data_IF_205791268570
#
_entry.id   IF_205791268570
#
_cell.length_a   1.000
_cell.length_b   1.000
_cell.length_c   1.000
_cell.angle_alpha   90.00
_cell.angle_beta   90.00
_cell.angle_gamma   90.00
#
_symmetry.space_group_name_H-M   'P 1'
#
loop_
_entity.id
_entity.type
_entity.pdbx_description
1 polymer ?
#
# COMPACT_ATOMS: atom_id res chain seq x y z
N UNK A 1 -1.05 -1.90 25.10
CA UNK A 1 0.16 -2.45 24.22
C UNK A 1 0.30 -2.29 22.89
N UNK A 2 1.59 -1.91 22.38
CA UNK A 2 1.75 -1.63 21.08
C UNK A 2 2.38 -3.19 20.12
N UNK A 3 1.60 -4.35 20.47
CA UNK A 3 2.11 -5.48 19.81
C UNK A 3 2.24 -6.06 18.44
N UNK A 4 3.49 -5.68 18.18
CA UNK A 4 3.71 -5.99 16.26
C UNK A 4 3.18 -7.00 15.90
N UNK A 5 3.14 -8.15 16.38
CA UNK A 5 2.79 -9.19 16.00
C UNK A 5 1.56 -9.90 15.64
N UNK A 6 0.56 -8.93 16.41
CA UNK A 6 -0.87 -8.82 16.52
C UNK A 6 -1.18 -7.86 15.45
N UNK A 7 -0.79 -6.85 15.45
CA UNK A 7 -0.66 -6.14 14.23
C UNK A 7 -0.31 -6.42 12.57
N UNK A 8 0.92 -7.56 12.40
CA UNK A 8 1.06 -8.07 11.56
C UNK A 8 0.19 -9.45 11.49
N UNK A 9 -0.54 -10.26 11.85
CA UNK A 9 -1.70 -10.78 11.94
C UNK A 9 -2.78 -10.05 11.38
N UNK A 10 -3.23 -8.80 12.48
CA UNK A 10 -4.94 -8.25 12.19
C UNK A 10 -4.69 -7.73 10.39
N UNK A 11 -3.49 -7.35 10.03
CA UNK A 11 -3.47 -6.98 8.43
C UNK A 11 -2.74 -8.16 6.94
N UNK A 12 -2.59 -9.28 8.00
CA UNK A 12 -2.98 -10.59 7.31
C UNK A 12 -4.37 -10.73 7.46
N UNK A 13 -5.14 -11.19 8.28
CA UNK A 13 -6.24 -11.61 8.42
C UNK A 13 -7.57 -10.24 7.63
N UNK A 14 -7.12 -9.13 6.96
CA UNK A 14 -7.51 -8.57 5.80
C UNK A 14 -7.97 -9.20 4.77
N UNK A 15 -9.39 -9.27 3.88
CA UNK A 15 -9.26 -10.32 2.70
C UNK A 15 -9.03 -9.60 1.74
N UNK A 16 -9.16 -8.28 1.59
CA UNK A 16 -8.12 -7.66 0.27
C UNK A 16 -6.56 -7.54 0.13
N UNK A 17 -5.74 -7.78 1.45
CA UNK A 17 -4.63 -8.35 1.68
C UNK A 17 -4.07 -9.30 1.38
N UNK A 18 -4.87 -10.38 2.00
CA UNK A 18 -4.72 -11.89 1.91
C UNK A 18 -4.99 -12.12 0.25
N UNK A 19 -5.71 -11.47 -0.35
CA UNK A 19 -6.06 -11.89 -1.48
C UNK A 19 -5.01 -11.63 -2.66
N UNK A 20 -4.32 -10.80 -2.47
CA UNK A 20 -3.27 -10.26 -3.08
C UNK A 20 -1.70 -10.51 -2.65
N UNK A 21 -1.31 -10.43 -1.59
CA UNK A 21 0.26 -10.55 -0.88
C UNK A 21 0.16 -12.19 -0.23
N UNK A 22 1.67 -12.44 -0.02
CA UNK A 22 1.86 -13.89 0.90
C UNK A 22 2.07 -13.12 2.36
N UNK A 23 1.94 -14.14 3.39
CA UNK A 23 2.59 -13.33 4.80
C UNK A 23 4.15 -12.59 5.21
N UNK A 24 4.86 -13.17 3.75
CA UNK A 24 6.21 -12.36 4.11
C UNK A 24 5.80 -10.78 3.41
N UNK A 25 5.84 -10.62 2.42
CA UNK A 25 4.85 -9.45 1.79
C UNK A 25 4.14 -8.67 2.77
N UNK A 26 3.14 -9.10 3.70
CA UNK A 26 2.74 -8.42 4.65
C UNK A 26 3.45 -8.46 6.02
N UNK A 27 4.71 -9.42 6.38
CA UNK A 27 5.15 -8.50 7.38
C UNK A 27 6.26 -7.69 7.00
N UNK A 28 6.84 -7.49 5.94
CA UNK A 28 7.45 -6.33 5.64
C UNK A 28 6.69 -4.85 5.45
N UNK A 29 5.64 -4.71 4.74
CA UNK A 29 4.67 -4.02 4.86
C UNK A 29 4.32 -3.84 6.02
N UNK A 30 4.13 -4.30 6.66
CA UNK A 30 3.92 -3.33 8.48
C UNK A 30 4.81 -3.06 8.81
N UNK A 31 6.57 -3.60 8.89
CA UNK A 31 7.84 -3.03 8.97
C UNK A 31 7.90 -2.04 8.29
N UNK A 32 7.72 -1.76 7.23
CA UNK A 32 7.65 -0.33 6.69
C UNK A 32 7.16 1.01 7.08
N UNK A 33 5.79 0.19 7.07
CA UNK A 33 4.52 1.10 7.84
C UNK A 33 4.54 1.67 9.05
N UNK A 34 5.86 0.62 10.25
CA UNK A 34 5.83 1.59 11.69
C UNK A 34 6.74 2.30 11.38
N UNK A 35 7.87 1.89 10.67
CA UNK A 35 9.28 2.85 10.15
C UNK A 35 8.80 3.87 9.70
N UNK A 36 8.18 3.96 8.88
CA UNK A 36 7.53 5.37 8.09
C UNK A 36 6.82 6.22 8.81
N UNK A 37 5.90 5.51 9.71
CA UNK A 37 5.19 6.24 10.38
C UNK A 37 5.70 6.83 11.78
N UNK A 38 6.39 6.41 12.34
CA UNK A 38 7.36 6.16 13.98
C UNK A 38 6.70 7.51 14.53
N UNK A 39 6.39 8.66 14.09
CA UNK A 39 6.12 9.67 14.64
C UNK A 39 4.74 10.00 15.26
N UNK A 40 3.98 8.88 14.47
CA UNK A 40 2.14 8.87 14.84
C UNK A 40 2.06 8.11 15.33
N UNK A 41 2.70 6.78 15.68
CA UNK A 41 2.56 5.33 16.57
C UNK A 41 3.35 5.14 17.38
N UNK A 42 3.84 5.82 18.77
CA UNK A 42 4.57 5.64 19.85
C UNK A 42 4.20 4.42 20.18
N UNK A 43 2.83 4.06 20.08
CA UNK A 43 2.49 2.25 21.18
C UNK A 43 3.70 1.74 20.16
N UNK A 44 4.15 1.57 19.03
CA UNK A 44 4.89 0.99 18.60
C UNK A 44 6.69 1.19 18.18
N UNK A 45 7.09 2.03 19.08
CA UNK A 45 8.45 2.49 19.09
C UNK A 45 9.23 1.68 19.59
N UNK A 46 9.20 0.67 20.18
CA UNK A 46 10.35 -0.44 20.97
C UNK A 46 10.35 -1.83 19.70
N UNK A 47 9.53 -1.41 18.90
CA UNK A 47 9.27 -2.49 17.42
C UNK A 47 10.38 -1.81 15.95
N UNK A 48 10.40 -0.33 16.12
CA UNK A 48 11.09 0.71 15.52
C UNK A 48 12.68 -0.29 15.06
N UNK A 49 13.81 -0.37 15.88
CA UNK A 49 15.18 -0.90 15.86
C UNK A 49 14.91 -1.92 14.99
N UNK A 50 13.68 -3.03 15.46
CA UNK A 50 14.14 -4.63 14.80
C UNK A 50 13.48 -4.48 13.16
N UNK A 51 12.72 -3.72 13.15
CA UNK A 51 11.75 -3.61 12.02
C UNK A 51 12.88 -2.92 10.81
N UNK A 52 13.72 -1.93 11.15
CA UNK A 52 14.86 -1.39 10.27
C UNK A 52 15.98 -2.44 10.18
N UNK A 53 16.27 -3.65 11.01
CA UNK A 53 17.10 -4.70 10.64
C UNK A 53 16.34 -5.28 9.90
N UNK A 54 15.37 -5.89 10.27
CA UNK A 54 15.26 -6.78 8.88
C UNK A 54 14.26 -6.11 7.67
N UNK A 55 14.53 -4.72 7.69
CA UNK A 55 14.48 -4.15 6.21
C UNK A 55 15.01 -4.35 5.34
N UNK A 56 16.39 -4.34 5.98
CA UNK A 56 17.44 -4.18 5.84
C UNK A 56 18.55 -5.38 5.00
N UNK A 57 17.51 -6.74 5.56
CA UNK A 57 17.75 -7.98 4.64
C UNK A 57 17.00 -8.42 4.24
N UNK A 58 15.75 -7.75 3.79
CA UNK A 58 14.59 -8.42 3.12
C UNK A 58 15.02 -8.74 1.72
N UNK A 59 14.11 -10.23 1.48
CA UNK A 59 14.24 -10.00 0.47
C UNK A 59 12.87 -10.41 -0.60
N UNK A 60 12.27 -9.66 0.06
CA UNK A 60 10.49 -9.31 -0.85
C UNK A 60 10.76 -8.27 -2.03
N UNK A 61 10.74 -8.49 -3.10
CA UNK A 61 10.47 -7.57 -4.44
C UNK A 61 10.05 -6.57 -4.38
N UNK A 62 9.58 -5.36 -4.20
CA UNK A 62 8.61 -4.16 -5.06
C UNK A 62 8.88 -4.16 -6.00
N UNK A 63 7.23 -3.61 -6.56
CA UNK A 63 6.86 -4.08 -7.67
C UNK A 63 6.56 -2.43 -8.31
N UNK A 64 6.92 -2.36 -9.59
CA UNK A 64 5.78 -1.14 -10.00
C UNK A 64 4.32 -1.19 -10.62
N UNK A 65 3.34 -1.04 -9.90
CA UNK A 65 2.14 -1.82 -10.13
C UNK A 65 1.13 -0.37 -10.13
N UNK A 66 0.28 -0.28 -11.70
CA UNK A 66 0.20 0.96 -12.30
C UNK A 66 -1.38 0.83 -11.62
N UNK A 67 -2.25 -0.64 -10.75
CA UNK A 67 -3.50 -1.12 -10.60
C UNK A 67 -4.45 -1.25 -11.12
N UNK A 68 -4.97 -2.04 -10.49
CA UNK A 68 -5.87 -3.03 -11.35
C UNK A 68 -6.99 -2.59 -11.86
N UNK A 69 -7.41 -1.32 -11.81
CA UNK A 69 -8.61 -0.74 -11.82
C UNK A 69 -8.59 0.61 -11.96
N UNK A 70 -6.99 1.24 -12.34
CA UNK A 70 -6.66 2.39 -12.45
C UNK A 70 -7.11 3.24 -13.60
N UNK A 71 -7.89 4.03 -13.88
CA UNK A 71 -7.92 4.77 -15.03
C UNK A 71 -6.81 5.60 -15.27
N UNK A 72 -6.36 5.45 -16.40
CA UNK A 72 -5.47 6.40 -17.24
C UNK A 72 -6.27 7.99 -17.03
N UNK A 73 -4.78 8.59 -16.86
CA UNK A 73 -5.47 10.44 -16.18
C UNK A 73 -5.57 11.00 -17.73
N UNK A 74 -7.08 11.65 -17.74
CA UNK A 74 -7.20 12.03 -19.26
C UNK A 74 -6.96 13.01 -18.98
N UNK A 75 -6.39 13.89 -20.53
CA UNK A 75 -6.01 15.27 -20.53
C UNK A 75 -7.63 16.38 -20.85
N UNK A 76 -7.55 17.77 -20.86
CA UNK A 76 -7.90 18.53 -20.95
C UNK A 76 -8.89 18.50 -22.60
N UNK A 77 -7.90 18.07 -23.62
CA UNK A 77 -8.21 17.82 -24.81
C UNK A 77 -9.22 16.89 -24.77
N UNK A 78 -8.95 15.55 -24.93
CA UNK A 78 -9.74 14.38 -24.73
C UNK A 78 -10.70 14.52 -23.73
N UNK A 79 -11.10 15.31 -22.63
CA UNK A 79 -12.67 15.68 -21.76
C UNK A 79 -13.28 16.77 -22.71
N UNK A 80 -12.99 17.54 -23.31
CA UNK A 80 -13.24 18.80 -24.43
C UNK A 80 -13.84 17.69 -25.67
N UNK A 81 -12.94 16.77 -26.29
CA UNK A 81 -13.95 16.39 -27.13
C UNK A 81 -14.20 15.39 -27.19
N UNK A 82 -14.71 14.78 -26.13
CA UNK A 82 -15.71 13.48 -25.31
C UNK A 82 -17.26 14.76 -25.68
N UNK A 83 -17.02 15.24 -24.83
CA UNK A 83 -18.09 16.63 -24.29
C UNK A 83 -18.99 17.12 -26.14
N UNK A 84 -18.15 17.32 -26.84
CA UNK A 84 -18.49 18.11 -28.15
C UNK A 84 -18.73 16.75 -28.57
N UNK A 85 -18.52 15.46 -28.68
CA UNK A 85 -19.21 14.35 -29.52
C UNK A 85 -20.41 14.04 -28.67
N UNK A 86 -20.53 14.38 -27.44
CA UNK A 86 -21.59 13.84 -26.73
C UNK A 86 -22.95 14.96 -27.72
N UNK A 87 -22.44 16.19 -27.73
CA UNK A 87 -23.61 17.11 -27.98
C UNK A 87 -24.44 17.08 -29.52
N UNK A 88 -23.14 16.60 -30.21
CA UNK A 88 -23.58 16.20 -31.23
C UNK A 88 -24.50 14.76 -31.70
N UNK A 89 -24.49 14.10 -30.97
CA UNK A 89 -24.84 12.57 -30.88
C UNK A 89 -26.39 12.57 -30.18
N UNK A 90 -26.63 13.89 -29.78
CA UNK A 90 -27.99 14.04 -29.21
C UNK A 90 -28.85 15.43 -29.72
#
# INVERSE_FOLDING_TARGET
>A
SGDIDLLKLAVLHDPLVGAVSTPEEVWQMVDEMVVAQAAWLPQYAHAIPAARERLSTSKVKTREWAGAARRSVRSIEELRAEKAALKQAG
#
